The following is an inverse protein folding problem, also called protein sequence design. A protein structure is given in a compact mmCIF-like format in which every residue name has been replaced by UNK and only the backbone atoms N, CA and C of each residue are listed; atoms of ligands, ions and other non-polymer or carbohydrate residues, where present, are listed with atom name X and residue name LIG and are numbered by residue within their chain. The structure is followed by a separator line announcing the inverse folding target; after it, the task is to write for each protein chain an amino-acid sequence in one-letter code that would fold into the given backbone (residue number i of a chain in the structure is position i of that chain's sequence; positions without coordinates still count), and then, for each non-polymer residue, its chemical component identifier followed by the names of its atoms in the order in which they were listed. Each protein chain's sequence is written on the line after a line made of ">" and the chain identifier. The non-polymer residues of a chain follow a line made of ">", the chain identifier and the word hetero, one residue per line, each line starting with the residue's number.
data_IF_098608853565
#
_entry.id   IF_098608853565
#
_cell.length_a   1.000
_cell.length_b   1.000
_cell.length_c   1.000
_cell.angle_alpha   90.00
_cell.angle_beta   90.00
_cell.angle_gamma   90.00
#
_symmetry.space_group_name_H-M   'P 1'
#
loop_
_entity.id
_entity.type
_entity.pdbx_description
1 polymer ?
#
# COMPACT_ATOMS: atom_id res chain seq x y z
N UNK A 1 0.19 29.36 -52.71
CA UNK A 1 0.30 30.18 -51.83
C UNK A 1 0.56 29.74 -50.32
N UNK A 2 1.66 29.67 -49.81
CA UNK A 2 1.98 29.79 -48.27
C UNK A 2 0.36 29.93 -47.10
N UNK A 3 0.13 28.81 -46.35
CA UNK A 3 -0.48 28.92 -45.52
C UNK A 3 0.54 29.01 -44.14
N UNK A 4 0.32 30.20 -43.40
CA UNK A 4 1.30 30.29 -42.41
C UNK A 4 0.80 29.49 -41.23
N UNK A 5 1.27 28.60 -40.82
CA UNK A 5 1.28 28.29 -39.23
C UNK A 5 2.20 28.92 -38.28
N UNK A 6 1.52 30.17 -37.45
CA UNK A 6 2.16 30.44 -36.04
C UNK A 6 2.27 28.98 -35.35
N UNK A 7 2.79 28.71 -34.99
CA UNK A 7 3.39 27.54 -34.08
C UNK A 7 4.07 28.49 -32.41
N UNK A 8 3.46 28.60 -31.63
CA UNK A 8 3.17 29.16 -30.33
C UNK A 8 4.37 28.14 -29.74
N UNK A 9 5.76 28.63 -29.29
CA UNK A 9 6.64 27.65 -28.86
C UNK A 9 6.43 28.22 -27.33
N UNK A 10 5.86 27.77 -26.46
CA UNK A 10 5.93 28.24 -24.85
C UNK A 10 7.12 27.25 -24.50
N UNK A 11 7.98 27.67 -23.90
CA UNK A 11 9.58 27.17 -23.50
C UNK A 11 9.11 27.55 -21.98
N UNK A 12 8.58 26.74 -21.21
CA UNK A 12 8.98 26.91 -19.34
C UNK A 12 10.37 25.91 -19.35
N UNK A 13 11.27 26.61 -19.03
CA UNK A 13 12.53 26.19 -18.44
C UNK A 13 12.37 26.88 -17.14
N UNK A 14 13.06 25.92 -16.46
CA UNK A 14 13.32 25.88 -14.94
C UNK A 14 11.60 25.83 -13.55
N UNK A 15 12.11 24.69 -12.87
CA UNK A 15 12.83 24.77 -12.08
C UNK A 15 13.08 23.21 -11.68
N UNK A 16 14.69 23.04 -11.59
CA UNK A 16 15.42 21.55 -11.47
C UNK A 16 14.88 20.71 -9.75
N UNK A 17 14.06 20.06 -10.13
CA UNK A 17 14.35 19.03 -8.44
C UNK A 17 15.11 18.08 -9.12
N UNK A 18 16.21 17.78 -8.28
CA UNK A 18 17.13 16.39 -8.24
C UNK A 18 16.79 15.16 -7.99
N UNK A 19 15.72 14.81 -7.34
CA UNK A 19 15.28 13.76 -7.17
C UNK A 19 14.10 12.91 -8.39
N UNK A 20 13.52 13.42 -9.38
CA UNK A 20 12.50 13.36 -10.04
C UNK A 20 13.72 12.37 -11.41
N UNK A 21 13.48 10.77 -10.57
CA UNK A 21 13.65 9.49 -11.57
C UNK A 21 13.16 10.13 -13.43
N UNK A 22 14.47 10.68 -13.68
CA UNK A 22 13.68 10.89 -15.30
C UNK A 22 13.09 9.76 -15.90
N UNK A 23 12.72 10.03 -16.31
CA UNK A 23 11.14 9.33 -16.76
C UNK A 23 12.38 8.58 -18.00
N UNK A 24 11.73 7.18 -18.38
CA UNK A 24 12.54 6.51 -19.55
C UNK A 24 11.96 7.59 -20.58
N UNK A 25 12.52 8.20 -21.31
CA UNK A 25 12.66 8.49 -22.77
C UNK A 25 12.63 7.76 -23.82
N UNK A 26 11.54 7.16 -23.87
CA UNK A 26 11.30 6.05 -24.81
C UNK A 26 11.42 7.34 -26.32
N UNK A 27 11.90 6.91 -27.12
CA UNK A 27 12.43 7.60 -28.53
C UNK A 27 11.80 6.80 -29.61
N UNK A 28 10.33 7.16 -29.65
CA UNK A 28 8.79 6.38 -30.62
C UNK A 28 9.42 7.26 -31.94
N UNK A 29 10.47 8.02 -32.12
CA UNK A 29 10.98 8.29 -33.31
C UNK A 29 11.51 7.04 -34.25
N UNK A 30 12.33 6.60 -33.34
CA UNK A 30 13.89 5.57 -33.89
C UNK A 30 13.10 4.43 -33.71
N UNK A 31 12.20 3.97 -32.48
CA UNK A 31 12.21 2.37 -32.45
C UNK A 31 10.64 2.66 -32.18
N UNK A 32 10.16 0.99 -32.42
CA UNK A 32 8.78 0.95 -32.65
C UNK A 32 8.67 0.10 -31.19
N UNK A 33 7.45 0.44 -30.53
CA UNK A 33 7.53 0.33 -29.56
C UNK A 33 5.89 -0.55 -29.43
N UNK A 34 5.78 -2.02 -28.33
CA UNK A 34 4.86 -2.30 -28.07
C UNK A 34 3.84 -2.49 -27.23
N UNK A 35 2.62 -2.25 -26.64
CA UNK A 35 1.96 -1.93 -25.59
C UNK A 35 1.32 -3.21 -25.13
N UNK A 36 1.53 -4.53 -24.12
CA UNK A 36 0.66 -5.14 -23.66
C UNK A 36 0.36 -4.98 -22.25
N UNK A 37 -1.02 -4.97 -21.70
CA UNK A 37 -1.66 -5.46 -20.73
C UNK A 37 -2.15 -6.54 -20.11
N UNK A 38 -1.46 -6.54 -19.04
CA UNK A 38 -1.37 -7.87 -18.06
C UNK A 38 -2.81 -7.90 -17.46
N UNK A 39 -3.47 -8.57 -17.74
CA UNK A 39 -5.25 -9.45 -16.87
C UNK A 39 -4.88 -10.14 -15.28
N UNK A 40 -3.20 -9.94 -15.44
CA UNK A 40 -3.36 -11.14 -13.77
C UNK A 40 -3.18 -9.91 -12.00
N UNK A 41 -3.69 -8.95 -12.16
CA UNK A 41 -3.64 -8.23 -10.69
C UNK A 41 -5.03 -7.23 -11.18
N UNK A 42 -6.34 -7.07 -10.53
CA UNK A 42 -6.96 -6.20 -10.17
C UNK A 42 -6.66 -4.75 -10.42
N UNK A 43 -7.87 -4.61 -11.63
CA UNK A 43 -8.09 -3.24 -12.10
C UNK A 43 -7.48 -2.25 -11.92
N UNK A 44 -5.70 -2.22 -11.84
CA UNK A 44 -4.69 -1.34 -11.73
C UNK A 44 -3.80 -1.56 -12.57
N UNK A 45 -4.22 -1.11 -14.18
CA UNK A 45 -3.88 -1.69 -15.31
C UNK A 45 -1.95 -1.42 -15.34
N UNK A 46 -1.76 -2.92 -15.40
CA UNK A 46 -0.17 -3.47 -14.93
C UNK A 46 0.37 -3.45 -16.69
N UNK A 47 0.60 -2.66 -17.00
CA UNK A 47 1.88 -2.62 -18.58
C UNK A 47 3.01 -3.16 -18.83
N UNK A 48 3.11 -3.73 -20.24
CA UNK A 48 4.23 -4.28 -20.49
C UNK A 48 4.91 -3.43 -21.86
N UNK A 49 5.70 -2.64 -21.82
CA UNK A 49 6.56 -1.89 -23.32
C UNK A 49 7.22 -2.96 -23.37
N UNK A 50 7.58 -3.99 -24.53
CA UNK A 50 8.00 -4.26 -25.72
C UNK A 50 8.85 -3.32 -26.65
N UNK A 51 10.00 -3.42 -26.59
CA UNK A 51 11.13 -2.44 -27.35
C UNK A 51 11.62 -3.97 -28.44
N UNK A 52 11.66 -3.99 -29.63
CA UNK A 52 12.22 -5.00 -30.34
C UNK A 52 12.79 -4.64 -31.36
N UNK A 53 14.44 -5.09 -31.58
CA UNK A 53 15.26 -4.52 -32.96
C UNK A 53 15.76 -6.11 -34.07
N UNK A 54 14.91 -6.27 -35.00
CA UNK A 54 15.41 -7.41 -36.19
C UNK A 54 16.38 -7.17 -36.31
N UNK A 55 17.05 -8.38 -36.33
CA UNK A 55 18.35 -8.52 -37.33
C UNK A 55 18.27 -10.19 -37.84
N UNK A 56 17.87 -9.76 -38.69
CA UNK A 56 18.24 -11.42 -39.47
C UNK A 56 18.03 -12.57 -38.88
N UNK A 57 16.92 -13.31 -38.71
CA UNK A 57 16.03 -14.49 -37.86
C UNK A 57 16.37 -14.52 -36.47
N UNK A 58 16.97 -13.09 -36.19
CA UNK A 58 16.93 -13.01 -34.59
C UNK A 58 16.12 -11.75 -34.09
N UNK A 59 15.92 -11.99 -32.69
CA UNK A 59 15.09 -10.91 -32.74
C UNK A 59 15.54 -10.37 -30.94
N UNK A 60 15.77 -9.15 -30.61
CA UNK A 60 16.84 -8.59 -29.57
C UNK A 60 16.20 -7.78 -29.04
N UNK A 61 15.58 -7.52 -27.51
CA UNK A 61 14.84 -6.81 -27.43
C UNK A 61 14.65 -5.69 -25.75
N UNK A 62 13.76 -5.47 -24.92
CA UNK A 62 13.83 -5.22 -23.80
C UNK A 62 12.43 -4.78 -23.61
N UNK A 63 11.79 -5.88 -22.76
CA UNK A 63 10.24 -5.55 -21.94
C UNK A 63 10.65 -4.63 -20.86
N UNK A 64 10.06 -3.55 -20.43
CA UNK A 64 10.18 -2.87 -19.57
C UNK A 64 8.57 -2.80 -18.85
N UNK A 65 8.89 -3.32 -17.71
CA UNK A 65 7.91 -3.82 -16.68
C UNK A 65 7.26 -2.46 -16.36
N UNK A 66 6.56 -1.38 -17.01
CA UNK A 66 5.97 -0.44 -16.25
C UNK A 66 5.30 -0.30 -14.87
N UNK A 67 6.38 -0.08 -13.86
CA UNK A 67 5.44 -0.46 -12.79
C UNK A 67 5.38 1.70 -11.97
N UNK A 68 5.02 1.58 -11.18
CA UNK A 68 4.96 2.64 -9.99
C UNK A 68 6.12 2.81 -8.98
N UNK A 69 6.20 1.79 -9.09
CA UNK A 69 7.72 1.72 -8.02
C UNK A 69 8.95 2.03 -8.69
N UNK A 70 9.21 1.17 -9.37
CA UNK A 70 10.62 0.96 -10.36
C UNK A 70 10.20 0.43 -11.82
N UNK A 71 10.46 1.26 -13.25
CA UNK A 71 10.52 0.76 -14.42
C UNK A 71 11.60 -0.72 -13.98
N UNK A 72 11.49 -1.97 -14.14
CA UNK A 72 12.39 -3.05 -14.48
C UNK A 72 12.50 -3.59 -15.62
N UNK A 73 13.49 -3.20 -16.59
CA UNK A 73 13.76 -3.77 -17.43
C UNK A 73 14.59 -4.61 -17.85
N UNK A 74 13.90 -5.88 -18.53
CA UNK A 74 14.65 -7.28 -18.28
C UNK A 74 14.66 -7.01 -20.38
N UNK A 75 15.90 -7.62 -20.03
CA UNK A 75 16.68 -7.83 -21.66
C UNK A 75 16.01 -9.24 -22.47
N UNK A 76 15.57 -9.35 -23.64
CA UNK A 76 14.65 -10.23 -24.57
C UNK A 76 15.63 -10.79 -25.82
N UNK A 77 15.73 -12.05 -25.67
CA UNK A 77 16.77 -12.52 -26.56
C UNK A 77 15.68 -13.98 -26.92
N UNK A 78 15.67 -13.69 -28.38
CA UNK A 78 14.81 -14.83 -28.91
C UNK A 78 15.31 -14.87 -31.05
N UNK A 79 14.43 -15.88 -31.17
CA UNK A 79 14.79 -15.97 -32.19
C UNK A 79 12.86 -15.92 -33.49
N UNK A 80 13.19 -15.08 -34.58
CA UNK A 80 11.97 -14.96 -35.71
C UNK A 80 12.26 -16.12 -36.76
N UNK A 81 11.16 -16.98 -37.00
CA UNK A 81 11.32 -17.39 -37.60
C UNK A 81 9.75 -18.25 -38.33
N UNK A 82 9.66 -17.56 -39.60
CA UNK A 82 7.87 -18.06 -39.95
C UNK A 82 6.83 -17.09 -39.36
N UNK A 83 7.35 -15.87 -38.88
CA UNK A 83 6.38 -15.01 -38.03
C UNK A 83 5.97 -15.71 -36.55
N UNK A 84 6.66 -16.85 -36.24
CA UNK A 84 6.62 -17.21 -35.03
C UNK A 84 7.81 -16.81 -34.00
N UNK A 85 7.91 -16.05 -32.84
CA UNK A 85 8.60 -15.81 -31.84
C UNK A 85 8.92 -16.88 -30.87
N UNK A 86 9.89 -17.10 -30.55
CA UNK A 86 10.02 -17.92 -29.31
C UNK A 86 11.72 -16.44 -28.15
N UNK A 87 10.99 -16.07 -26.90
CA UNK A 87 12.67 -15.68 -26.55
C UNK A 87 12.35 -15.85 -25.05
N UNK A 88 13.42 -16.12 -24.61
CA UNK A 88 13.70 -15.58 -23.17
C UNK A 88 13.82 -14.85 -22.41
N UNK A 89 13.30 -14.60 -21.32
CA UNK A 89 12.83 -13.16 -20.45
C UNK A 89 13.60 -13.87 -18.51
N UNK A 90 14.25 -13.14 -17.88
CA UNK A 90 14.36 -12.91 -16.77
C UNK A 90 13.52 -12.18 -15.67
N UNK A 91 12.79 -12.62 -14.78
CA UNK A 91 11.91 -11.51 -14.08
C UNK A 91 12.97 -11.94 -12.49
N UNK A 92 13.21 -10.35 -11.49
CA UNK A 92 13.44 -10.52 -10.72
C UNK A 92 13.03 -11.64 -9.70
N UNK A 93 14.57 -12.26 -9.17
CA UNK A 93 13.95 -13.34 -8.28
C UNK A 93 13.90 -14.59 -8.76
N UNK A 94 13.24 -15.09 -9.96
CA UNK A 94 13.01 -15.92 -10.94
C UNK A 94 13.69 -16.99 -11.48
N UNK A 95 13.95 -18.23 -12.00
CA UNK A 95 14.30 -18.46 -12.70
C UNK A 95 13.79 -17.77 -14.08
N UNK A 96 14.87 -18.29 -15.48
CA UNK A 96 14.45 -17.77 -17.14
C UNK A 96 13.23 -18.01 -17.53
N UNK A 97 12.22 -17.66 -17.25
CA UNK A 97 11.37 -17.94 -18.30
C UNK A 97 10.90 -17.54 -19.92
N UNK A 98 10.37 -18.84 -20.85
CA UNK A 98 9.88 -18.25 -22.01
C UNK A 98 8.50 -18.23 -22.39
N UNK A 99 8.85 -17.75 -23.49
CA UNK A 99 7.63 -16.94 -24.27
C UNK A 99 7.74 -17.66 -25.63
N UNK A 100 6.65 -17.98 -26.10
CA UNK A 100 6.13 -18.34 -27.40
C UNK A 100 5.04 -17.08 -28.14
N UNK A 101 5.14 -16.75 -29.39
CA UNK A 101 3.89 -15.82 -30.24
C UNK A 101 3.80 -16.10 -31.22
N UNK A 102 2.64 -15.38 -31.75
CA UNK A 102 2.77 -14.85 -33.48
C UNK A 102 2.86 -13.66 -33.69
N UNK A 103 3.50 -12.87 -34.85
CA UNK A 103 3.71 -11.76 -35.31
C UNK A 103 2.58 -11.99 -35.73
N UNK A 104 1.12 -11.04 -35.93
CA UNK A 104 0.11 -10.57 -36.97
C UNK A 104 1.02 -9.57 -37.42
N UNK A 105 0.09 -9.03 -38.16
CA UNK A 105 -0.30 -7.56 -38.99
C UNK A 105 -0.07 -6.10 -38.30
N UNK A 106 -0.72 -6.11 -37.11
CA UNK A 106 -0.70 -5.17 -36.14
C UNK A 106 -0.78 -5.39 -34.70
N UNK A 107 -0.24 -6.67 -34.09
CA UNK A 107 -0.55 -7.60 -32.70
C UNK A 107 0.58 -8.23 -33.17
N UNK A 108 1.57 -8.65 -31.29
CA UNK A 108 2.02 -9.93 -31.42
C UNK A 108 1.09 -10.53 -30.40
N UNK A 109 0.67 -11.87 -31.24
CA UNK A 109 0.31 -12.82 -29.29
C UNK A 109 1.31 -13.43 -29.02
N UNK A 110 1.50 -13.28 -27.60
CA UNK A 110 2.18 -13.79 -26.85
C UNK A 110 1.23 -14.38 -25.69
N UNK A 111 1.95 -16.11 -25.77
CA UNK A 111 1.87 -17.10 -24.37
C UNK A 111 3.12 -17.44 -23.49
N UNK A 112 3.07 -16.53 -22.27
CA UNK A 112 4.05 -16.85 -21.27
C UNK A 112 3.59 -17.64 -20.14
N UNK A 113 4.93 -18.60 -20.33
CA UNK A 113 4.77 -19.91 -19.70
C UNK A 113 3.69 -20.83 -19.66
N UNK A 114 3.17 -20.67 -20.76
CA UNK A 114 2.32 -22.29 -21.47
C UNK A 114 0.72 -21.17 -20.83
N UNK A 115 0.62 -20.40 -19.87
CA UNK A 115 -0.64 -19.71 -19.61
C UNK A 115 -1.11 -18.36 -19.68
N UNK A 116 0.08 -17.79 -19.83
CA UNK A 116 -0.54 -16.33 -19.73
C UNK A 116 -0.41 -15.74 -20.95
N UNK A 117 -1.97 -15.25 -21.92
CA UNK A 117 -1.67 -14.98 -22.92
C UNK A 117 -1.69 -12.79 -22.68
N UNK A 118 -0.94 -12.81 -23.59
CA UNK A 118 -0.29 -11.07 -23.81
C UNK A 118 -0.47 -10.88 -25.38
N UNK A 119 -1.23 -9.77 -25.42
CA UNK A 119 -1.94 -9.05 -26.75
C UNK A 119 -1.06 -7.92 -26.66
N UNK A 120 0.28 -7.93 -27.66
CA UNK A 120 1.30 -6.69 -27.57
C UNK A 120 0.35 -5.92 -29.07
N UNK A 121 0.08 -4.38 -28.62
CA UNK A 121 -0.20 -3.72 -29.56
C UNK A 121 0.75 -2.72 -29.94
N UNK A 122 1.07 -2.42 -31.51
CA UNK A 122 2.26 -1.35 -31.37
C UNK A 122 1.14 -0.07 -31.16
N UNK A 123 2.31 0.65 -30.12
CA UNK A 123 1.92 2.71 -30.08
C UNK A 123 2.59 3.27 -30.35
N UNK A 124 2.05 4.76 -30.37
CA UNK A 124 2.84 5.18 -30.84
C UNK A 124 2.82 6.08 -29.61
N UNK A 125 3.73 7.56 -29.81
CA UNK A 125 4.14 8.64 -28.60
C UNK A 125 2.76 9.33 -28.02
N UNK A 126 1.61 9.52 -29.07
CA UNK A 126 0.46 9.79 -28.45
C UNK A 126 -0.29 8.96 -27.34
N UNK A 127 -0.27 7.59 -27.72
CA UNK A 127 -0.99 6.49 -27.21
C UNK A 127 -0.37 5.90 -26.06
N UNK A 128 1.43 6.52 -26.03
CA UNK A 128 2.02 5.89 -25.09
C UNK A 128 1.52 6.94 -23.92
N UNK A 129 2.05 7.95 -24.40
CA UNK A 129 1.66 9.41 -23.33
C UNK A 129 0.14 9.61 -22.82
N UNK A 130 -0.49 9.73 -23.75
CA UNK A 130 -2.13 9.26 -22.86
C UNK A 130 -2.05 8.48 -22.03
N UNK A 131 -1.98 6.63 -22.69
CA UNK A 131 -2.78 5.60 -21.46
C UNK A 131 -1.53 5.48 -20.60
N UNK A 132 -0.02 6.16 -20.54
CA UNK A 132 1.04 6.40 -19.69
C UNK A 132 1.12 7.79 -18.78
N UNK A 133 0.37 8.74 -19.20
CA UNK A 133 -0.18 9.57 -18.21
C UNK A 133 -0.86 9.65 -17.32
N UNK A 134 -1.99 8.86 -18.27
CA UNK A 134 -2.74 8.72 -17.29
C UNK A 134 -2.94 7.47 -15.90
N UNK A 135 -1.50 6.97 -16.22
CA UNK A 135 -1.09 6.02 -15.58
C UNK A 135 -0.19 6.33 -14.15
N UNK A 136 0.35 7.72 -14.50
CA UNK A 136 0.83 8.45 -13.83
C UNK A 136 0.62 9.79 -13.28
N UNK A 137 -0.39 9.64 -12.36
CA UNK A 137 -0.72 10.84 -12.15
C UNK A 137 0.07 12.13 -11.97
N UNK A 138 -0.78 13.57 -12.25
CA UNK A 138 -0.45 14.44 -11.92
C UNK A 138 0.30 14.76 -10.53
N UNK A 139 1.50 14.88 -9.82
CA UNK A 139 1.60 14.65 -8.47
C UNK A 139 1.32 16.58 -8.13
N UNK A 140 0.19 16.18 -6.92
CA UNK A 140 -0.44 17.66 -6.44
C UNK A 140 0.63 18.07 -5.31
N UNK A 141 0.54 19.32 -4.63
CA UNK A 141 1.09 19.61 -3.51
C UNK A 141 -0.51 20.07 -2.76
N UNK A 142 -0.62 19.54 -1.52
CA UNK A 142 -2.71 19.70 -0.82
C UNK A 142 -2.07 20.68 0.46
N UNK A 143 -3.27 21.25 1.02
CA UNK A 143 -3.17 21.63 2.27
C UNK A 143 -4.35 22.01 2.48
N UNK A 144 -4.42 21.54 3.92
CA UNK A 144 -5.53 21.54 4.92
C UNK A 144 -5.44 21.98 6.05
N UNK A 145 -6.13 22.88 6.75
CA UNK A 145 -5.86 23.20 8.29
C UNK A 145 -7.32 22.64 8.64
N UNK A 146 -7.48 22.22 9.99
CA UNK A 146 -8.03 22.02 10.68
C UNK A 146 -7.97 22.24 12.09
N UNK A 147 -8.69 22.97 12.94
CA UNK A 147 -9.04 23.31 14.46
C UNK A 147 -9.99 21.86 14.69
N UNK A 148 -9.01 21.31 15.91
CA UNK A 148 -9.85 20.14 16.18
C UNK A 148 -9.72 20.47 17.65
N UNK A 149 -10.57 20.12 19.06
CA UNK A 149 -9.86 20.50 20.40
C UNK A 149 -9.47 21.77 20.55
N UNK A 150 -8.52 21.68 21.08
CA UNK A 150 -7.72 22.56 21.85
C UNK A 150 -6.65 23.05 20.48
N UNK A 151 -6.54 22.54 19.22
CA UNK A 151 -5.34 22.21 18.05
C UNK A 151 -5.45 22.87 17.34
N UNK A 152 -4.72 23.78 16.90
CA UNK A 152 -4.92 24.09 14.94
C UNK A 152 -3.98 22.82 14.42
N UNK A 153 -4.55 21.85 13.56
CA UNK A 153 -3.49 21.22 12.78
C UNK A 153 -3.61 21.75 11.08
N UNK A 154 -1.89 21.89 10.79
CA UNK A 154 -1.85 22.30 9.68
C UNK A 154 -1.08 21.00 8.98
N UNK A 155 -2.26 21.02 7.66
CA UNK A 155 -1.48 19.99 6.88
C UNK A 155 -0.82 20.13 5.72
N UNK A 156 0.28 19.36 5.33
CA UNK A 156 0.90 19.71 3.73
C UNK A 156 1.38 18.73 3.39
N UNK A 157 0.66 18.37 2.16
CA UNK A 157 1.03 17.15 1.31
C UNK A 157 1.72 17.85 0.28
N UNK A 158 3.27 17.56 0.19
CA UNK A 158 3.84 17.39 -1.71
C UNK A 158 4.25 16.47 -1.91
N UNK A 159 3.96 16.30 -3.05
CA UNK A 159 4.17 15.09 -4.42
C UNK A 159 3.18 13.88 -3.97
N UNK A 160 1.94 14.65 -3.70
CA UNK A 160 0.75 13.82 -3.34
C UNK A 160 0.12 12.87 -4.84
N UNK A 161 0.29 11.41 -4.90
CA UNK A 161 0.21 10.86 -6.11
C UNK A 161 -1.47 10.35 -5.90
N UNK A 162 -2.11 10.54 -6.80
CA UNK A 162 -2.98 10.11 -6.90
C UNK A 162 -3.93 8.76 -6.84
N UNK A 163 -2.85 7.77 -7.40
CA UNK A 163 -3.19 7.04 -7.51
C UNK A 163 -2.48 5.99 -6.56
N UNK A 164 -1.46 6.44 -5.82
CA UNK A 164 -0.97 5.79 -4.58
C UNK A 164 -1.54 6.19 -2.89
N UNK A 165 -2.08 7.67 -3.41
CA UNK A 165 -2.64 8.40 -1.92
C UNK A 165 -1.98 8.65 -1.03
N UNK A 166 -0.55 8.54 -1.71
CA UNK A 166 0.92 8.95 -0.77
C UNK A 166 1.59 10.19 -1.31
N UNK A 167 2.05 11.07 0.04
CA UNK A 167 2.94 12.31 -0.15
C UNK A 167 4.19 12.61 0.57
N UNK A 168 4.70 13.02 0.40
CA UNK A 168 5.69 13.83 1.94
C UNK A 168 4.81 14.65 2.07
N UNK A 169 4.45 14.39 3.57
CA UNK A 169 3.43 14.77 4.55
C UNK A 169 3.97 15.44 5.87
N UNK A 170 3.84 16.63 5.87
CA UNK A 170 3.97 17.67 6.74
C UNK A 170 2.62 18.12 7.83
N UNK A 171 2.35 17.48 8.87
CA UNK A 171 1.51 18.17 9.85
C UNK A 171 1.79 18.66 11.13
N UNK A 172 1.75 20.05 10.92
CA UNK A 172 2.09 21.30 11.83
C UNK A 172 1.18 21.19 13.12
N UNK A 173 1.46 21.05 14.37
CA UNK A 173 0.13 20.79 15.33
C UNK A 173 0.51 22.47 16.11
N UNK A 174 -0.52 22.88 16.43
CA UNK A 174 -0.26 25.18 17.30
C UNK A 174 -1.45 24.57 18.05
N UNK A 175 -1.03 25.21 19.16
CA UNK A 175 -2.11 25.87 20.19
C UNK A 175 -3.00 26.06 19.41
N UNK A 176 -4.19 25.93 19.68
CA UNK A 176 -5.21 27.48 18.50
C UNK A 176 -5.32 28.72 19.29
N UNK A 177 -4.88 29.07 20.33
CA UNK A 177 -5.62 30.39 21.05
C UNK A 177 -4.09 31.22 20.60
N UNK A 178 -2.90 31.25 21.30
CA UNK A 178 -1.92 31.39 20.97
C UNK A 178 -1.20 31.32 19.68
N UNK A 179 -1.59 30.80 19.44
CA UNK A 179 -1.16 29.71 17.56
C UNK A 179 0.34 29.67 17.57
N UNK A 180 0.93 28.92 18.94
CA UNK A 180 2.18 28.67 18.95
C UNK A 180 2.57 27.44 18.80
N UNK A 181 3.69 27.12 17.59
CA UNK A 181 4.04 25.99 17.41
C UNK A 181 4.38 24.91 18.27
N UNK A 182 3.81 23.62 18.43
CA UNK A 182 3.53 22.64 19.55
C UNK A 182 4.79 21.40 19.17
N UNK A 183 4.22 20.43 17.71
CA UNK A 183 5.17 19.72 17.41
C UNK A 183 4.82 19.64 15.82
N UNK A 184 5.95 19.37 15.14
CA UNK A 184 5.77 19.00 13.80
C UNK A 184 5.83 17.45 13.62
N UNK A 185 5.06 16.58 12.74
CA UNK A 185 5.16 15.11 11.98
C UNK A 185 5.58 15.14 10.63
N UNK A 186 6.20 14.49 10.57
CA UNK A 186 6.82 14.11 8.88
C UNK A 186 6.82 12.93 8.58
N UNK A 187 6.01 12.70 7.34
CA UNK A 187 6.29 10.68 7.23
C UNK A 187 5.80 11.17 5.47
N UNK A 188 6.20 10.00 5.04
CA UNK A 188 5.60 9.52 3.61
C UNK A 188 4.94 8.50 3.47
N UNK A 189 4.61 7.97 4.65
CA UNK A 189 3.65 6.52 5.31
C UNK A 189 2.37 7.04 5.01
N UNK A 190 1.64 8.35 5.06
CA UNK A 190 0.31 8.91 5.54
C UNK A 190 -0.52 8.64 3.95
N UNK A 191 -1.52 7.86 4.19
CA UNK A 191 -2.32 7.55 3.35
C UNK A 191 -3.76 8.84 2.88
N UNK A 192 -4.05 8.99 2.14
CA UNK A 192 -5.44 9.99 2.02
C UNK A 192 -5.76 9.52 0.51
N UNK A 193 -7.46 9.06 0.63
CA UNK A 193 -7.58 8.29 -0.18
C UNK A 193 -8.16 9.05 -1.29
N UNK A 194 -8.39 10.73 -1.28
CA UNK A 194 -8.82 11.32 -2.27
C UNK A 194 -8.29 13.02 -1.73
N UNK A 195 -7.82 13.83 -2.49
CA UNK A 195 -7.24 15.30 -2.54
C UNK A 195 -8.17 15.90 -1.51
N UNK A 196 -9.23 15.92 -1.29
CA UNK A 196 -10.23 16.25 -0.33
C UNK A 196 -10.28 15.85 0.45
N UNK A 197 -10.35 14.25 0.74
CA UNK A 197 -10.60 13.79 2.23
C UNK A 197 -8.66 13.59 2.42
N UNK A 198 -8.14 14.56 3.52
CA UNK A 198 -7.30 14.49 4.18
C UNK A 198 -7.60 14.47 5.95
N UNK A 199 -8.02 13.07 6.35
CA UNK A 199 -8.33 12.62 7.26
C UNK A 199 -7.23 11.85 7.96
N UNK A 200 -7.47 12.63 9.09
CA UNK A 200 -6.49 11.92 10.53
C UNK A 200 -7.47 11.53 11.76
N UNK A 201 -7.24 10.45 12.81
CA UNK A 201 -8.40 10.50 13.99
C UNK A 201 -7.74 11.03 14.82
N UNK A 202 -8.44 11.51 15.61
CA UNK A 202 -8.24 12.88 16.70
C UNK A 202 -9.72 12.63 17.85
N UNK A 203 -10.32 11.33 17.91
CA UNK A 203 -11.08 11.61 18.85
C UNK A 203 -10.99 9.89 20.28
N UNK A 204 -10.02 9.12 19.87
CA UNK A 204 -9.76 7.94 21.19
C UNK A 204 -8.86 8.51 21.76
N UNK A 205 -8.82 8.10 23.12
CA UNK A 205 -8.11 7.93 24.08
C UNK A 205 -7.33 6.64 24.38
N UNK A 206 -5.98 6.16 23.17
CA UNK A 206 -5.38 4.64 23.63
C UNK A 206 -4.77 4.22 24.92
N UNK A 207 -4.73 5.06 25.52
CA UNK A 207 -4.01 4.83 26.58
C UNK A 207 -5.26 4.78 27.73
N UNK A 208 -6.07 5.48 28.07
CA UNK A 208 -7.41 5.25 28.77
C UNK A 208 -7.02 6.46 29.75
N UNK A 209 -5.94 7.85 29.62
CA UNK A 209 -5.41 8.70 30.76
C UNK A 209 -6.57 9.89 30.67
N UNK A 210 -7.49 10.17 29.53
CA UNK A 210 -8.33 10.97 29.47
C UNK A 210 -8.07 12.10 28.96
N UNK A 211 -7.04 11.56 27.59
CA UNK A 211 -6.84 12.45 26.53
C UNK A 211 -6.68 11.74 25.64
N UNK A 212 -7.14 12.67 24.13
CA UNK A 212 -7.35 12.33 23.09
C UNK A 212 -6.19 11.99 22.31
N UNK A 213 -6.21 10.99 21.84
CA UNK A 213 -4.75 10.68 21.04
C UNK A 213 -5.21 10.77 19.20
N UNK A 214 -3.92 10.73 18.59
CA UNK A 214 -3.46 10.84 17.45
C UNK A 214 -3.51 9.16 16.82
N UNK A 215 -3.75 9.53 15.34
CA UNK A 215 -3.70 8.04 14.72
C UNK A 215 -3.95 8.44 13.20
N UNK A 216 -3.03 8.21 12.29
CA UNK A 216 -2.90 8.49 10.75
C UNK A 216 -2.86 6.92 9.70
N UNK A 217 -3.77 6.89 9.04
CA UNK A 217 -4.52 6.12 8.03
C UNK A 217 -2.52 5.92 7.27
N UNK A 218 -1.91 4.72 7.12
CA UNK A 218 -1.18 4.41 6.55
C UNK A 218 -1.05 3.23 5.30
N UNK A 219 -2.57 3.01 4.85
CA UNK A 219 -2.66 2.13 3.89
C UNK A 219 -3.66 0.70 4.80
N UNK A 220 -3.35 -0.75 3.72
CA UNK A 220 -3.90 -1.34 4.06
C UNK A 220 -2.78 -2.79 3.90
N UNK A 221 -1.41 -2.31 5.08
CA UNK A 221 -0.58 -2.96 5.44
C UNK A 221 -0.54 -3.94 6.68
N UNK A 222 -1.60 -4.01 6.98
CA UNK A 222 -1.82 -5.30 8.44
C UNK A 222 -2.57 -6.41 7.68
N UNK A 223 -2.56 -7.39 8.43
CA UNK A 223 -2.84 -8.92 8.27
C UNK A 223 -3.66 -9.07 7.17
N UNK A 224 -4.15 -10.04 6.03
CA UNK A 224 -5.36 -9.52 4.99
C UNK A 224 -5.70 -8.49 4.44
N UNK A 225 -4.36 -7.42 4.31
CA UNK A 225 -4.54 -6.27 3.69
C UNK A 225 -5.54 -5.19 4.65
N UNK A 226 -6.00 -5.85 6.38
CA UNK A 226 -6.31 -5.06 7.17
C UNK A 226 -5.65 -3.31 7.12
N UNK A 227 -6.94 -2.48 7.40
CA UNK A 227 -5.87 -0.99 7.72
C UNK A 227 -5.07 -1.44 8.51
N UNK A 228 -4.36 -0.43 8.21
CA UNK A 228 -2.97 -0.13 9.37
C UNK A 228 -2.86 1.81 9.46
N UNK A 229 -2.28 1.85 10.91
CA UNK A 229 -2.47 3.20 11.08
C UNK A 229 -0.79 3.37 11.77
N UNK A 230 -0.44 4.80 11.74
CA UNK A 230 0.51 5.21 12.66
C UNK A 230 -0.47 5.61 14.12
N UNK A 231 0.34 5.23 15.36
CA UNK A 231 -0.21 6.01 16.75
C UNK A 231 0.18 6.78 17.33
N UNK A 232 0.26 8.07 17.80
CA UNK A 232 0.47 8.73 18.72
C UNK A 232 0.22 9.35 19.63
N UNK A 233 0.55 8.52 21.00
CA UNK A 233 -0.16 8.60 22.50
C UNK A 233 0.26 9.87 22.89
N UNK A 234 -1.02 11.18 23.43
CA UNK A 234 -0.06 12.27 24.19
C UNK A 234 0.36 11.96 24.95
N UNK A 235 2.06 12.60 25.32
CA UNK A 235 2.90 12.83 26.69
C UNK A 235 2.50 14.12 27.38
N UNK A 236 2.33 14.00 28.47
CA UNK A 236 1.52 15.29 29.61
C UNK A 236 2.49 15.75 29.83
N UNK A 237 4.12 15.52 30.19
CA UNK A 237 5.29 15.81 30.71
C UNK A 237 6.10 16.69 29.39
N UNK A 238 5.84 16.38 28.54
CA UNK A 238 6.54 16.58 27.25
C UNK A 238 5.34 17.84 25.81
N UNK A 239 4.07 17.49 26.59
CA UNK A 239 2.62 18.07 25.89
C UNK A 239 2.95 18.02 24.18
N UNK A 240 3.23 16.71 24.23
CA UNK A 240 3.33 15.96 22.87
C UNK A 240 2.87 15.03 22.31
N UNK A 241 2.70 14.34 21.18
CA UNK A 241 2.26 13.37 20.71
C UNK A 241 2.97 12.75 19.98
N UNK A 242 3.44 11.38 20.58
CA UNK A 242 4.38 10.39 20.76
C UNK A 242 4.26 9.46 20.13
N UNK A 243 4.76 8.88 19.20
CA UNK A 243 4.75 7.84 18.51
C UNK A 243 4.96 6.34 19.04
N UNK A 244 3.88 5.47 19.05
CA UNK A 244 4.04 4.28 19.89
C UNK A 244 4.16 3.42 18.78
N UNK A 245 5.25 2.76 18.89
CA UNK A 245 5.52 1.57 17.98
C UNK A 245 4.60 0.04 18.63
N UNK A 246 4.63 0.35 19.96
CA UNK A 246 4.38 -1.05 20.61
C UNK A 246 2.65 -0.88 20.41
N UNK A 247 1.92 -0.07 20.87
CA UNK A 247 0.53 0.23 19.82
C UNK A 247 0.51 -0.15 18.47
N UNK A 248 1.18 0.42 17.32
CA UNK A 248 1.00 -0.02 16.19
C UNK A 248 1.00 -1.41 15.84
N UNK A 249 1.77 -1.73 16.72
CA UNK A 249 2.20 -3.64 16.17
C UNK A 249 1.03 -4.61 16.34
N UNK A 250 0.32 -3.61 17.51
CA UNK A 250 -0.90 -4.71 18.12
C UNK A 250 -2.42 -4.11 17.14
N UNK A 251 -2.37 -3.21 17.57
CA UNK A 251 -3.29 -3.07 16.94
C UNK A 251 -3.70 -2.77 15.22
N UNK A 252 -2.82 -2.51 14.92
CA UNK A 252 -2.51 -3.46 12.71
C UNK A 252 -2.68 -4.38 12.69
N UNK A 253 -3.83 -4.94 13.37
CA UNK A 253 -4.25 -6.24 13.32
C UNK A 253 -5.46 -6.43 12.34
N UNK A 254 -5.81 -7.44 12.46
CA UNK A 254 -7.95 -7.67 11.31
C UNK A 254 -8.48 -6.86 12.04
N UNK A 255 -8.73 -6.89 13.11
CA UNK A 255 -9.42 -5.75 13.54
C UNK A 255 -8.84 -5.51 15.03
N UNK A 256 -9.43 -4.01 15.68
CA UNK A 256 -9.05 -3.51 16.46
C UNK A 256 -10.21 -3.18 17.21
N UNK A 257 -10.50 -3.14 18.72
CA UNK A 257 -11.16 -1.81 19.55
C UNK A 257 -10.68 -1.43 20.26
N UNK A 258 -11.10 -0.03 21.33
CA UNK A 258 -10.67 0.74 22.18
C UNK A 258 -11.65 0.49 22.85
N UNK A 259 -11.65 -0.66 24.09
CA UNK A 259 -12.85 -0.62 25.15
C UNK A 259 -12.57 0.43 26.61
N UNK A 260 -13.38 0.98 26.22
CA UNK A 260 -13.50 2.76 27.07
C UNK A 260 -14.18 2.50 28.63
N UNK A 261 -14.81 0.98 28.25
CA UNK A 261 -15.67 0.46 29.52
C UNK A 261 -14.44 0.09 30.51
N UNK A 262 -14.16 -1.14 30.00
CA UNK A 262 -12.65 -1.77 30.93
C UNK A 262 -11.49 -1.34 30.67
N UNK A 263 -11.29 -0.35 29.91
CA UNK A 263 -9.77 0.45 29.62
C UNK A 263 -9.17 -0.53 29.49
N UNK A 264 -9.48 -1.44 28.35
CA UNK A 264 -8.75 -2.16 26.91
C UNK A 264 -8.78 -2.54 25.86
N UNK A 265 -7.79 -2.56 25.21
CA UNK A 265 -7.72 -2.91 23.82
C UNK A 265 -7.68 -4.10 23.24
N UNK A 266 -8.55 -3.81 22.49
CA UNK A 266 -8.90 -5.73 21.86
C UNK A 266 -8.47 -5.68 20.27
N UNK A 267 -7.67 -6.75 20.21
CA UNK A 267 -7.05 -6.86 18.77
C UNK A 267 -7.38 -8.27 18.49
N UNK A 268 -8.17 -8.60 17.06
CA UNK A 268 -8.38 -9.77 16.56
C UNK A 268 -7.79 -10.06 15.18
N UNK A 269 -7.03 -11.19 15.14
CA UNK A 269 -5.97 -11.74 14.50
C UNK A 269 -6.79 -13.02 13.54
N UNK A 270 -6.22 -13.55 13.05
CA UNK A 270 -6.60 -14.88 12.16
C UNK A 270 -5.20 -15.35 12.10
N UNK A 271 -5.38 -16.24 11.79
CA UNK A 271 -3.74 -17.42 11.46
C UNK A 271 -4.12 -17.97 9.96
N UNK A 272 -3.76 -18.95 9.92
CA UNK A 272 -4.64 -19.79 8.71
C UNK A 272 -5.66 -20.10 8.46
N UNK A 273 -6.51 -20.79 7.43
CA UNK A 273 -7.79 -20.32 7.09
C UNK A 273 -8.72 -20.38 8.20
N UNK A 274 -8.22 -21.49 9.13
CA UNK A 274 -9.40 -22.15 10.50
C UNK A 274 -8.67 -21.37 11.81
N UNK A 275 -7.75 -20.56 12.17
CA UNK A 275 -7.41 -20.32 13.17
C UNK A 275 -7.70 -19.05 13.57
N UNK A 276 -8.14 -18.41 14.65
CA UNK A 276 -9.01 -17.42 15.01
C UNK A 276 -8.06 -16.75 16.79
N UNK A 277 -7.71 -15.40 16.81
CA UNK A 277 -7.24 -15.22 17.94
C UNK A 277 -7.51 -13.80 18.29
N UNK A 278 -8.45 -13.42 19.72
CA UNK A 278 -8.61 -12.29 20.18
C UNK A 278 -7.85 -11.94 21.37
N UNK A 279 -7.65 -10.94 21.50
CA UNK A 279 -6.19 -10.53 22.40
C UNK A 279 -6.80 -9.47 22.89
N UNK A 280 -6.66 -9.24 24.17
CA UNK A 280 -7.14 -7.92 25.30
C UNK A 280 -5.56 -7.66 26.13
N UNK A 281 -5.57 -6.27 25.71
CA UNK A 281 -4.48 -5.48 26.44
C UNK A 281 -4.94 -4.96 27.16
N UNK A 282 -3.92 -4.17 28.48
CA UNK A 282 -3.88 -2.92 29.33
C UNK A 282 -2.80 -2.26 29.31
N UNK A 283 -2.97 -0.81 28.78
CA UNK A 283 -2.14 0.49 28.99
C UNK A 283 -1.34 -0.06 30.47
N UNK A 284 -0.06 -0.14 30.85
CA UNK A 284 0.69 -0.78 31.69
C UNK A 284 2.17 0.36 31.16
N UNK A 285 2.55 1.30 32.34
CA UNK A 285 4.12 1.34 31.91
C UNK A 285 4.46 1.98 30.83
N UNK A 286 3.55 2.99 29.41
CA UNK A 286 3.72 3.30 28.67
C UNK A 286 4.06 2.37 27.69
N UNK A 287 3.08 1.04 27.72
CA UNK A 287 2.92 -0.13 26.32
C UNK A 287 1.75 -0.60 27.23
N UNK A 288 1.64 -1.48 26.29
CA UNK A 288 0.40 -2.42 25.99
C UNK A 288 0.91 -3.60 26.73
N UNK A 289 0.61 -4.04 27.81
CA UNK A 289 0.35 -5.30 28.31
C UNK A 289 -0.69 -6.82 28.14
N UNK A 290 -0.13 -7.62 27.17
CA UNK A 290 -1.34 -8.49 27.10
C UNK A 290 -2.18 -9.38 28.82
N UNK A 291 -3.33 -8.84 28.62
CA UNK A 291 -3.87 -9.54 30.22
C UNK A 291 -5.16 -10.93 29.73
N UNK A 292 -5.32 -10.87 28.53
CA UNK A 292 -6.13 -11.98 28.05
C UNK A 292 -5.77 -12.38 27.00
N UNK A 293 -5.95 -13.67 26.27
CA UNK A 293 -5.74 -14.56 25.00
C UNK A 293 -6.76 -15.14 24.76
N UNK A 294 -7.24 -15.27 23.32
CA UNK A 294 -7.82 -16.34 22.76
C UNK A 294 -7.39 -16.93 21.81
N UNK A 295 -7.44 -18.39 21.51
CA UNK A 295 -6.70 -19.14 20.10
C UNK A 295 -7.92 -19.75 20.01
N UNK A 296 -8.54 -20.25 18.53
CA UNK A 296 -9.40 -20.85 18.22
C UNK A 296 -9.05 -21.68 16.86
N UNK A 297 -8.65 -23.11 16.72
CA UNK A 297 -8.17 -23.72 16.18
C UNK A 297 -9.49 -24.46 15.49
N UNK A 298 -10.70 -24.10 14.53
CA UNK A 298 -11.45 -24.66 13.59
C UNK A 298 -11.26 -25.78 12.11
N UNK A 299 -9.59 -26.49 12.23
CA UNK A 299 -9.39 -27.35 11.13
C UNK A 299 -9.56 -28.71 11.49
N UNK A 300 -9.12 -29.28 13.05
CA UNK A 300 -9.00 -30.26 13.50
C UNK A 300 -9.36 -30.26 15.10
N UNK A 301 -10.87 -30.70 15.32
CA UNK A 301 -11.22 -31.43 16.80
C UNK A 301 -11.46 -29.73 17.46
N UNK A 302 -11.90 -28.59 17.03
CA UNK A 302 -12.09 -27.35 17.58
C UNK A 302 -11.72 -27.28 18.59
N UNK A 303 -10.14 -26.80 18.75
CA UNK A 303 -9.50 -26.60 19.84
C UNK A 303 -9.55 -25.09 20.33
N UNK A 304 -10.16 -25.13 21.35
CA UNK A 304 -10.08 -23.35 22.37
C UNK A 304 -8.79 -23.69 23.02
N UNK A 305 -7.92 -22.33 23.18
CA UNK A 305 -7.39 -22.13 24.57
C UNK A 305 -7.56 -20.66 24.76
N UNK A 306 -7.66 -21.04 26.25
CA UNK A 306 -8.24 -19.47 27.05
C UNK A 306 -6.67 -19.26 27.83
N UNK A 307 -6.34 -17.99 27.77
CA UNK A 307 -5.20 -17.66 28.83
C UNK A 307 -5.60 -16.10 29.40
N UNK A 308 -5.00 -16.09 30.81
CA UNK A 308 -5.61 -14.40 31.11
C UNK A 308 -4.14 -14.66 32.27
N UNK A 309 -4.15 -13.18 32.50
CA UNK A 309 -2.66 -13.00 33.30
C UNK A 309 -3.41 -13.00 34.84
N UNK A 310 -2.72 -14.01 35.27
CA UNK A 310 -2.72 -13.77 37.09
C UNK A 310 -1.31 -13.83 37.87
N UNK A 311 -1.80 -12.92 38.88
CA UNK A 311 -0.20 -12.42 39.63
C UNK A 311 0.83 -12.35 38.51
N UNK A 312 0.74 -11.39 37.43
CA UNK A 312 1.77 -11.11 36.53
C UNK A 312 2.03 -12.30 35.76
N UNK A 313 1.69 -13.05 35.67
CA UNK A 313 2.06 -14.33 34.79
C UNK A 313 0.68 -14.44 33.56
N UNK A 314 0.92 -14.97 32.33
CA UNK A 314 -0.16 -15.15 31.70
C UNK A 314 -0.13 -16.90 31.92
N UNK A 315 -1.16 -17.50 32.56
CA UNK A 315 -2.06 -18.65 32.91
C UNK A 315 -2.97 -18.92 31.54
N UNK A 316 -2.71 -20.40 31.62
CA UNK A 316 -4.28 -21.33 30.53
C UNK A 316 -5.13 -21.51 31.74
N UNK A 317 -6.25 -20.97 31.36
CA UNK A 317 -7.54 -20.85 31.91
C UNK A 317 -8.29 -22.27 31.43
N UNK A 318 -8.67 -21.90 30.19
CA UNK A 318 -9.20 -23.35 29.21
C UNK A 318 -7.98 -23.83 28.16
N UNK A 319 -7.65 -25.36 28.06
CA UNK A 319 -7.72 -26.00 26.90
C UNK A 319 -8.16 -26.94 26.45
N UNK A 320 -9.26 -27.10 25.59
CA UNK A 320 -10.19 -27.70 25.34
C UNK A 320 -9.60 -28.46 23.93
N UNK A 321 -9.29 -29.82 23.68
CA UNK A 321 -9.01 -29.97 22.16
C UNK A 321 -10.61 -30.67 22.01
N UNK A 322 -12.03 -30.40 21.18
CA UNK A 322 -12.77 -30.82 21.48
C UNK A 322 -14.21 -30.41 20.58
N UNK A 323 -14.69 -31.37 19.94
CA UNK A 323 -15.98 -31.55 18.89
C UNK A 323 -17.27 -31.06 19.67
N UNK A 324 -17.15 -30.91 20.92
CA UNK A 324 -18.33 -30.58 21.97
C UNK A 324 -18.43 -29.00 22.17
N UNK A 325 -17.51 -28.51 21.90
CA UNK A 325 -17.85 -26.88 22.63
C UNK A 325 -18.71 -26.16 21.29
N UNK A 326 -19.81 -25.62 22.47
CA UNK A 326 -21.08 -25.01 21.46
C UNK A 326 -20.55 -23.73 21.32
N UNK A 327 -21.55 -23.21 19.93
CA UNK A 327 -21.73 -21.69 19.77
C UNK A 327 -21.87 -20.85 21.07
N UNK A 328 -23.24 -21.78 21.76
CA UNK A 328 -23.15 -20.92 23.36
C UNK A 328 -22.21 -20.86 23.92
N UNK A 329 -21.10 -21.76 24.28
CA UNK A 329 -20.02 -21.72 24.75
C UNK A 329 -19.22 -20.94 23.94
N UNK A 330 -19.04 -20.40 22.77
CA UNK A 330 -18.34 -19.68 22.50
C UNK A 330 -18.51 -17.81 22.71
N UNK A 331 -19.92 -17.73 22.42
CA UNK A 331 -20.59 -16.47 22.91
C UNK A 331 -19.95 -16.33 24.35
N UNK A 332 -20.26 -17.09 25.37
CA UNK A 332 -19.93 -16.72 26.73
C UNK A 332 -18.53 -16.39 27.02
N UNK A 333 -17.53 -17.07 26.06
CA UNK A 333 -15.75 -16.72 25.81
C UNK A 333 -15.57 -15.38 25.39
N UNK A 334 -16.39 -15.02 24.23
CA UNK A 334 -16.44 -13.60 23.57
C UNK A 334 -17.32 -12.92 24.61
N UNK A 335 -18.38 -12.86 25.23
CA UNK A 335 -18.77 -11.77 25.59
C UNK A 335 -17.88 -12.15 27.47
N UNK A 336 -17.08 -12.32 27.60
CA UNK A 336 -16.26 -12.42 29.05
C UNK A 336 -15.05 -11.41 28.45
N UNK A 337 -14.93 -11.49 27.29
CA UNK A 337 -13.78 -10.02 27.05
C UNK A 337 -13.93 -9.02 27.41
#
# INVERSE_FOLDING_TARGET
>A
MKNIYILCLIVFMSCQDKTATKLPRFDFSKTKYFLAERDCCSNMGDYMLFEFKDKKDSLKGIATHISFFKDSPTVIKGTLKDSIIKFTYKESGRKDSTAYGIIGKDQIKLQLNGHNNLTLKEIDSITYYTKYLEAHPKLLTLQKDTIIGDYLFELKIKNWNSRTKHGVSTITIKDKTSKADIQQITSEAFYFYNKDKLYFNYYEDYNFDNITDLSFYTGTNGPYASNSFNYYIYDKAEKKFIRSIAYETIANAVSFEVDTVDNRMLSYNKGSCCMHYADAYKWVNDTLQLVKSLSVDNQYKHRVILKQRIDGQLKTILDKPDSHFTEQDMTKIYDSF
#
